data_IF_566574110147
#
_entry.id   IF_566574110147
#
_cell.length_a   1.000
_cell.length_b   1.000
_cell.length_c   1.000
_cell.angle_alpha   90.00
_cell.angle_beta   90.00
_cell.angle_gamma   90.00
#
_symmetry.space_group_name_H-M   'P 1'
#
loop_
_entity.id
_entity.type
_entity.pdbx_description
1 polymer ?
#
# COMPACT_ATOMS: atom_id res chain seq x y z
N UNK A 1 15.47 -34.86 47.88
CA UNK A 1 14.02 -33.78 47.27
C UNK A 1 14.67 -32.61 46.70
N UNK A 2 15.93 -31.63 46.45
CA UNK A 2 16.27 -30.92 45.94
C UNK A 2 16.58 -30.88 44.71
N UNK A 3 17.39 -32.14 43.89
CA UNK A 3 17.73 -32.34 43.19
C UNK A 3 16.82 -32.82 41.77
N UNK A 4 15.42 -33.43 42.63
CA UNK A 4 14.27 -34.17 41.54
C UNK A 4 13.40 -33.24 40.96
N UNK A 5 13.33 -31.86 41.78
CA UNK A 5 12.94 -30.55 41.15
C UNK A 5 13.69 -30.26 39.97
N UNK A 6 14.68 -30.33 40.07
CA UNK A 6 15.57 -29.50 39.06
C UNK A 6 15.68 -30.31 37.96
N UNK A 7 15.42 -31.82 37.72
CA UNK A 7 15.42 -32.68 36.58
C UNK A 7 14.04 -32.26 36.48
N UNK A 8 12.98 -32.55 36.61
CA UNK A 8 11.83 -31.78 36.45
C UNK A 8 11.47 -30.80 35.73
N UNK A 9 12.69 -29.52 36.39
CA UNK A 9 12.43 -27.95 35.60
C UNK A 9 12.85 -27.74 34.51
N UNK A 10 13.80 -28.78 34.46
CA UNK A 10 15.03 -29.28 32.85
C UNK A 10 14.11 -29.69 31.94
N UNK A 11 13.44 -31.07 32.23
CA UNK A 11 12.59 -31.55 31.19
C UNK A 11 11.38 -30.69 31.34
N UNK A 12 10.92 -30.10 31.74
CA UNK A 12 9.58 -29.10 31.45
C UNK A 12 10.13 -28.13 30.42
N UNK A 13 11.48 -27.59 31.42
CA UNK A 13 12.34 -26.68 29.69
C UNK A 13 12.42 -27.02 28.90
N UNK A 14 12.76 -28.34 28.40
CA UNK A 14 13.31 -29.05 26.90
C UNK A 14 11.86 -29.03 26.05
N UNK A 15 11.04 -29.54 27.05
CA UNK A 15 9.68 -29.91 26.19
C UNK A 15 8.87 -28.82 26.05
N UNK A 16 8.94 -27.71 26.34
CA UNK A 16 8.81 -25.99 26.05
C UNK A 16 9.35 -25.68 25.11
N UNK A 17 10.79 -25.61 24.61
CA UNK A 17 11.47 -25.43 23.71
C UNK A 17 11.47 -26.34 22.52
N UNK A 18 10.79 -27.62 22.47
CA UNK A 18 10.45 -28.51 21.36
C UNK A 18 9.47 -27.95 21.10
N UNK A 19 8.47 -27.58 21.45
CA UNK A 19 7.07 -27.57 21.20
C UNK A 19 7.32 -25.87 20.48
N UNK A 20 8.02 -25.54 21.20
CA UNK A 20 7.93 -23.78 20.58
C UNK A 20 8.41 -24.00 19.12
N UNK A 21 9.69 -24.93 18.80
CA UNK A 21 10.50 -24.88 17.56
C UNK A 21 9.39 -25.55 16.80
N UNK A 22 8.81 -27.02 17.06
CA UNK A 22 7.69 -27.76 16.12
C UNK A 22 6.95 -27.04 16.16
N UNK A 23 6.30 -25.72 16.21
CA UNK A 23 5.27 -25.39 15.85
C UNK A 23 5.36 -24.11 14.70
N UNK A 24 6.70 -24.04 15.03
CA UNK A 24 7.36 -22.64 13.60
C UNK A 24 7.30 -23.23 12.64
N UNK A 25 7.03 -23.83 12.11
CA UNK A 25 7.07 -25.04 10.68
C UNK A 25 5.79 -25.31 9.93
N UNK A 26 4.54 -24.95 10.65
CA UNK A 26 3.74 -24.84 9.81
C UNK A 26 3.04 -23.63 8.99
N UNK A 27 4.02 -22.55 8.94
CA UNK A 27 3.95 -21.02 7.74
C UNK A 27 4.59 -21.55 6.56
N UNK A 28 3.83 -23.05 5.64
CA UNK A 28 4.09 -23.19 4.40
C UNK A 28 2.48 -22.30 3.64
N UNK A 29 3.07 -21.34 2.72
CA UNK A 29 3.00 -20.71 1.54
C UNK A 29 1.55 -20.77 1.41
N UNK A 30 0.49 -19.89 1.05
CA UNK A 30 -0.23 -19.48 0.57
C UNK A 30 -0.12 -18.79 -1.30
N UNK A 31 -0.13 -20.35 -1.67
CA UNK A 31 0.15 -20.25 -3.32
C UNK A 31 -1.24 -19.94 -4.29
N UNK A 32 -0.87 -19.33 -5.04
CA UNK A 32 -2.15 -19.35 -5.73
C UNK A 32 -2.99 -18.09 -5.96
N UNK A 33 -3.04 -16.83 -6.77
CA UNK A 33 -3.91 -16.21 -7.85
C UNK A 33 -4.93 -15.35 -7.50
N UNK A 34 -5.65 -15.59 -5.99
CA UNK A 34 -6.99 -15.05 -5.86
C UNK A 34 -6.99 -14.91 -4.08
N UNK A 35 -6.59 -14.23 -3.58
CA UNK A 35 -7.34 -13.85 -1.50
C UNK A 35 -8.23 -13.68 -1.57
N UNK A 36 -8.57 -15.19 -1.50
CA UNK A 36 -9.86 -14.97 -0.06
C UNK A 36 -10.29 -13.95 0.55
N UNK A 37 -11.38 -13.35 0.98
CA UNK A 37 -10.78 -12.50 2.38
C UNK A 37 -11.09 -13.24 3.77
N UNK A 38 -11.65 -14.43 3.11
CA UNK A 38 -12.37 -15.43 4.37
C UNK A 38 -10.92 -16.00 4.92
N UNK A 39 -10.07 -16.93 3.79
CA UNK A 39 -9.04 -17.41 4.29
C UNK A 39 -7.80 -16.27 4.43
N UNK A 40 -7.61 -15.19 4.18
CA UNK A 40 -6.57 -14.13 4.52
C UNK A 40 -7.43 -13.47 5.85
N UNK A 41 -8.90 -13.32 6.23
CA UNK A 41 -9.02 -13.32 7.68
C UNK A 41 -8.74 -14.32 8.74
N UNK A 42 -9.08 -15.69 8.22
CA UNK A 42 -8.71 -16.54 9.00
C UNK A 42 -6.97 -16.49 9.35
N UNK A 43 -6.02 -17.24 8.41
CA UNK A 43 -4.72 -16.86 8.35
C UNK A 43 -4.10 -15.65 9.33
N UNK A 44 -4.43 -14.67 9.29
CA UNK A 44 -4.33 -13.38 9.79
C UNK A 44 -4.87 -13.03 11.21
N UNK A 45 -6.08 -14.13 11.50
CA UNK A 45 -6.53 -14.35 12.92
C UNK A 45 -5.52 -15.51 14.16
N UNK A 46 -5.03 -16.53 12.65
CA UNK A 46 -3.97 -17.42 13.68
C UNK A 46 -2.73 -16.99 13.94
N UNK A 47 -2.19 -16.28 12.83
CA UNK A 47 -1.09 -14.90 13.29
C UNK A 47 -0.91 -14.19 14.14
N UNK A 48 -2.35 -13.63 14.13
CA UNK A 48 -2.30 -12.77 15.06
C UNK A 48 -2.69 -13.35 17.02
N UNK A 49 -3.07 -14.53 16.52
CA UNK A 49 -3.95 -14.96 18.18
C UNK A 49 -2.41 -16.04 18.59
N UNK A 50 -1.61 -16.34 17.95
CA UNK A 50 -0.22 -16.65 18.29
C UNK A 50 0.42 -15.84 18.59
N UNK A 51 0.87 -14.66 17.96
CA UNK A 51 1.38 -13.38 18.48
C UNK A 51 0.78 -12.92 20.19
N UNK A 52 -0.38 -12.81 20.12
CA UNK A 52 -0.81 -11.94 20.89
C UNK A 52 -0.65 -12.74 22.30
N UNK A 53 -0.63 -14.65 21.65
CA UNK A 53 -0.97 -14.92 23.03
C UNK A 53 0.76 -15.37 23.81
N UNK A 54 1.39 -15.58 22.76
CA UNK A 54 3.00 -15.12 23.40
C UNK A 54 3.12 -13.78 24.26
N UNK A 55 2.90 -12.65 23.30
CA UNK A 55 3.03 -11.56 24.29
C UNK A 55 2.05 -11.43 25.31
N UNK A 56 0.87 -11.79 25.76
CA UNK A 56 -0.24 -11.92 26.82
C UNK A 56 0.34 -12.71 27.68
N UNK A 57 1.38 -13.68 27.51
CA UNK A 57 1.46 -14.74 28.22
C UNK A 57 2.81 -14.01 29.08
N UNK A 58 3.42 -13.27 28.37
CA UNK A 58 5.03 -12.28 29.17
C UNK A 58 4.25 -11.49 30.26
N UNK A 59 3.21 -10.67 29.74
CA UNK A 59 2.57 -9.73 30.62
C UNK A 59 1.56 -10.37 31.70
N UNK A 60 1.01 -11.32 31.48
CA UNK A 60 0.00 -12.41 32.65
C UNK A 60 1.24 -13.20 33.82
N UNK A 61 2.60 -13.39 33.13
CA UNK A 61 3.79 -13.60 34.40
C UNK A 61 3.54 -12.31 34.93
N UNK A 62 3.74 -11.20 35.14
CA UNK A 62 4.18 -9.80 35.64
C UNK A 62 2.99 -9.63 36.96
N UNK A 63 1.72 -10.17 36.27
CA UNK A 63 0.36 -10.16 36.96
C UNK A 63 -0.26 -11.68 37.65
N UNK A 64 0.75 -12.15 37.92
CA UNK A 64 0.88 -13.81 38.45
C UNK A 64 -0.41 -14.60 37.91
N UNK A 65 -0.26 -14.87 36.59
CA UNK A 65 -1.44 -15.82 35.73
C UNK A 65 -1.22 -15.85 34.19
N UNK A 66 -0.11 -16.24 34.02
CA UNK A 66 0.56 -15.97 32.86
C UNK A 66 -0.70 -16.87 31.58
N UNK A 67 -1.21 -17.59 32.02
CA UNK A 67 -2.35 -18.58 31.01
C UNK A 67 -3.53 -17.73 30.99
N UNK A 68 -3.86 -16.79 31.78
CA UNK A 68 -5.25 -15.80 31.57
C UNK A 68 -4.30 -14.80 31.10
N UNK A 69 -3.79 -14.59 31.09
CA UNK A 69 -3.10 -13.43 30.47
C UNK A 69 -2.82 -14.10 29.04
N UNK A 70 -2.17 -15.39 28.54
CA UNK A 70 -2.07 -16.03 26.96
C UNK A 70 -3.45 -16.24 26.53
N UNK A 71 -4.77 -16.45 26.96
CA UNK A 71 -5.58 -16.46 26.78
C UNK A 71 -6.53 -15.03 25.58
N UNK A 72 -6.12 -13.93 26.96
CA UNK A 72 -6.56 -12.33 26.52
C UNK A 72 -6.24 -12.11 25.22
N UNK A 73 -4.64 -12.67 25.28
CA UNK A 73 -3.71 -12.01 24.19
C UNK A 73 -3.75 -12.86 23.18
N UNK A 74 -4.15 -14.31 23.07
CA UNK A 74 -4.57 -15.03 21.83
C UNK A 74 -6.01 -14.05 21.21
N UNK A 75 -7.12 -13.95 22.26
CA UNK A 75 -8.11 -13.84 21.68
C UNK A 75 -8.01 -12.17 21.11
N UNK A 76 -7.61 -11.63 21.87
CA UNK A 76 -7.51 -9.98 21.20
C UNK A 76 -6.79 -9.93 20.20
N UNK A 77 -5.57 -10.94 19.71
CA UNK A 77 -4.46 -10.92 19.08
C UNK A 77 -5.04 -11.30 17.57
N UNK A 78 -6.58 -12.56 17.88
CA UNK A 78 -6.79 -13.22 16.47
C UNK A 78 -8.00 -12.32 15.99
N UNK A 79 -8.36 -11.13 16.85
CA UNK A 79 -9.22 -10.27 16.06
C UNK A 79 -8.81 -9.04 15.06
N UNK A 80 -7.38 -8.41 16.13
CA UNK A 80 -6.49 -7.74 15.17
C UNK A 80 -6.30 -8.28 13.93
N UNK A 81 -5.81 -9.55 13.59
CA UNK A 81 -4.72 -10.62 13.01
C UNK A 81 -6.13 -10.71 11.70
N UNK A 82 -7.58 -11.01 12.38
CA UNK A 82 -8.34 -10.99 10.86
C UNK A 82 -8.41 -9.89 10.44
N UNK A 83 -8.93 -8.96 10.92
CA UNK A 83 -9.55 -7.60 10.71
C UNK A 83 -7.88 -7.23 9.17
N UNK A 84 -7.05 -7.22 9.88
CA UNK A 84 -5.68 -6.76 9.49
C UNK A 84 -5.70 -7.84 8.23
N UNK A 85 -5.59 -8.99 8.33
CA UNK A 85 -5.98 -9.91 7.19
C UNK A 85 -6.98 -9.49 5.92
N UNK A 86 -8.02 -9.54 6.64
CA UNK A 86 -9.38 -8.89 6.05
C UNK A 86 -8.96 -7.95 5.02
N UNK A 87 -8.77 -6.38 5.70
CA UNK A 87 -8.25 -5.33 5.00
C UNK A 87 -6.97 -5.34 3.72
N UNK A 88 -6.25 -6.25 4.14
CA UNK A 88 -4.87 -6.99 3.27
C UNK A 88 -5.60 -7.66 2.30
N UNK A 89 -6.42 -8.10 2.23
CA UNK A 89 -6.91 -9.08 0.45
C UNK A 89 -7.62 -8.31 0.08
N UNK A 90 -8.76 -7.51 0.88
CA UNK A 90 -9.28 -6.55 0.10
C UNK A 90 -8.87 -5.42 -0.69
N UNK A 91 -7.70 -4.83 0.27
CA UNK A 91 -6.80 -4.11 -0.92
C UNK A 91 -6.12 -5.13 -1.93
N UNK A 92 -5.52 -5.96 -1.87
CA UNK A 92 -5.01 -7.00 -3.23
C UNK A 92 -6.13 -7.17 -3.80
N UNK A 93 -7.07 -7.81 -3.70
CA UNK A 93 -8.22 -7.98 -4.90
C UNK A 93 -8.59 -6.36 -5.95
N UNK A 94 -8.92 -5.45 -4.97
CA UNK A 94 -8.80 -4.28 -5.73
C UNK A 94 -8.04 -3.85 -6.58
N UNK A 95 -6.65 -4.00 -5.86
CA UNK A 95 -5.54 -3.91 -7.13
C UNK A 95 -5.07 -5.01 -8.50
N UNK A 96 -5.72 -6.11 -7.87
CA UNK A 96 -5.71 -7.45 -8.94
C UNK A 96 -6.78 -6.53 -9.99
N UNK A 97 -7.84 -6.31 -9.68
CA UNK A 97 -9.06 -6.22 -10.31
C UNK A 97 -9.09 -4.51 -11.12
N UNK A 98 -7.62 -3.38 -10.48
CA UNK A 98 -7.48 -2.54 -10.99
C UNK A 98 -6.28 -3.28 -12.61
N UNK A 99 -5.59 -3.81 -11.96
CA UNK A 99 -4.45 -4.67 -12.85
C UNK A 99 -4.91 -5.52 -13.93
N UNK A 100 -5.82 -5.80 -13.85
CA UNK A 100 -6.68 -7.06 -15.21
C UNK A 100 -7.30 -6.04 -16.14
N UNK A 101 -7.70 -4.78 -15.72
CA UNK A 101 -8.80 -3.85 -16.39
C UNK A 101 -8.37 -2.85 -16.95
N UNK A 102 -6.66 -2.36 -16.26
CA UNK A 102 -5.58 -1.78 -17.07
C UNK A 102 -4.86 -3.02 -18.19
N UNK A 103 -4.82 -4.05 -17.96
CA UNK A 103 -4.31 -4.84 -18.86
C UNK A 103 -5.00 -4.88 -19.94
N UNK A 104 -6.65 -4.83 -19.52
CA UNK A 104 -7.02 -5.37 -20.72
C UNK A 104 -8.06 -4.00 -21.93
N UNK A 105 -7.76 -3.17 -20.93
CA UNK A 105 -7.99 -2.07 -21.46
C UNK A 105 -6.70 -1.41 -22.69
N UNK A 106 -5.82 -1.53 -21.98
CA UNK A 106 -4.61 -1.46 -23.11
C UNK A 106 -3.85 -2.78 -23.79
N UNK A 107 -4.93 -3.84 -24.07
CA UNK A 107 -4.58 -5.15 -24.83
C UNK A 107 -3.12 -5.57 -24.53
N UNK A 108 -2.69 -5.28 -23.44
CA UNK A 108 -1.53 -5.17 -22.77
C UNK A 108 -0.87 -6.68 -22.69
N UNK A 109 0.14 -7.62 -23.08
CA UNK A 109 1.00 -8.53 -22.97
C UNK A 109 2.17 -8.43 -22.87
N UNK A 110 2.84 -9.23 -21.46
CA UNK A 110 4.16 -9.05 -20.70
C UNK A 110 5.11 -9.18 -21.96
N UNK A 111 5.12 -10.03 -23.40
CA UNK A 111 5.88 -9.62 -24.24
C UNK A 111 6.18 -8.98 -24.93
N UNK A 112 5.53 -7.75 -24.40
CA UNK A 112 5.44 -6.22 -24.67
C UNK A 112 6.36 -5.64 -24.31
N UNK A 113 6.74 -5.80 -23.13
CA UNK A 113 7.67 -5.43 -22.14
C UNK A 113 7.02 -4.60 -21.06
N UNK A 114 7.75 -3.16 -20.00
CA UNK A 114 6.78 -2.47 -19.67
C UNK A 114 6.06 -1.38 -20.13
N UNK A 115 4.70 -0.96 -19.49
CA UNK A 115 3.92 0.02 -19.89
C UNK A 115 4.10 0.73 -18.57
N UNK A 116 4.44 2.28 -19.19
CA UNK A 116 3.65 3.51 -18.25
C UNK A 116 2.95 4.77 -18.89
N UNK A 117 1.53 5.07 -18.99
CA UNK A 117 1.33 5.68 -19.20
C UNK A 117 0.39 7.14 -18.59
N UNK A 118 -0.61 8.03 -19.24
CA UNK A 118 -0.79 9.03 -18.25
C UNK A 118 -1.91 9.35 -18.91
N UNK A 119 -3.06 8.56 -18.24
CA UNK A 119 -4.46 8.01 -19.34
C UNK A 119 -5.04 9.49 -19.55
N UNK A 120 -5.26 10.14 -18.11
CA UNK A 120 -6.20 11.67 -18.28
C UNK A 120 -5.68 12.48 -17.14
N UNK A 121 -5.33 13.85 -17.38
CA UNK A 121 -5.09 14.97 -16.78
C UNK A 121 -6.59 15.86 -16.83
N UNK A 122 -6.58 16.35 -15.45
CA UNK A 122 -7.80 17.18 -15.23
C UNK A 122 -7.22 18.51 -14.20
N UNK A 123 -7.80 19.44 -14.23
CA UNK A 123 -7.92 20.79 -13.55
C UNK A 123 -9.09 21.21 -13.37
N UNK A 124 -9.59 21.62 -12.07
CA UNK A 124 -10.95 21.90 -11.56
C UNK A 124 -10.45 23.27 -10.20
N UNK A 125 -11.37 24.37 -10.74
CA UNK A 125 -12.02 24.63 -11.82
C UNK A 125 -11.27 25.05 -12.80
N UNK A 126 -11.24 24.83 -14.44
CA UNK A 126 -11.07 25.20 -15.30
C UNK A 126 -10.76 26.78 -15.51
N UNK A 127 -11.51 27.88 -14.49
CA UNK A 127 -11.71 29.13 -14.89
C UNK A 127 -10.78 29.52 -12.89
N UNK A 128 -10.20 30.38 -12.94
CA UNK A 128 -9.82 30.64 -11.12
C UNK A 128 -9.27 31.97 -11.65
N UNK A 129 -8.94 32.73 -10.36
CA UNK A 129 -8.28 33.71 -9.63
C UNK A 129 -7.05 33.86 -9.08
N UNK A 130 -5.97 34.62 -9.55
CA UNK A 130 -4.57 34.18 -8.85
C UNK A 130 -4.69 34.61 -7.46
N UNK A 131 -4.10 34.03 -7.15
CA UNK A 131 -4.29 33.41 -5.30
C UNK A 131 -4.96 32.20 -4.96
N UNK A 132 -5.71 32.04 -5.92
CA UNK A 132 -6.86 30.99 -5.31
C UNK A 132 -5.88 29.38 -6.10
N UNK A 133 -7.14 28.16 -5.44
CA UNK A 133 -6.61 27.18 -5.70
C UNK A 133 -6.95 26.65 -7.09
N UNK A 134 -6.76 25.67 -7.57
CA UNK A 134 -6.90 24.21 -8.08
C UNK A 134 -6.63 23.29 -8.17
N UNK A 135 -7.46 22.19 -8.23
CA UNK A 135 -7.01 20.62 -7.99
C UNK A 135 -6.81 19.86 -9.10
N UNK A 136 -5.49 19.83 -9.37
CA UNK A 136 -4.25 19.21 -10.65
C UNK A 136 -4.47 17.73 -10.10
N UNK A 137 -5.80 16.90 -11.25
CA UNK A 137 -5.61 15.40 -11.15
C UNK A 137 -5.20 14.78 -12.29
N UNK A 138 -4.23 14.06 -11.97
CA UNK A 138 -4.09 12.40 -13.37
C UNK A 138 -4.39 11.21 -13.13
N UNK A 139 -4.41 10.50 -13.76
CA UNK A 139 -4.76 9.37 -13.94
C UNK A 139 -3.61 8.60 -14.78
N UNK A 140 -3.33 8.04 -14.33
CA UNK A 140 -1.60 7.24 -15.06
C UNK A 140 -1.88 5.22 -14.68
N UNK A 141 -1.62 4.93 -15.60
CA UNK A 141 -1.34 3.28 -15.90
C UNK A 141 0.12 3.07 -15.69
N UNK A 142 0.34 1.53 -14.97
CA UNK A 142 1.74 1.01 -15.03
C UNK A 142 0.75 -0.41 -15.33
N UNK A 143 2.03 -0.92 -15.87
CA UNK A 143 1.72 -2.19 -16.39
C UNK A 143 3.70 -2.95 -16.53
N UNK A 144 3.93 -4.15 -15.94
CA UNK A 144 5.13 -4.66 -15.61
C UNK A 144 4.54 -6.49 -16.03
N UNK A 145 5.68 -7.05 -16.78
CA UNK A 145 5.67 -8.49 -16.64
C UNK A 145 4.97 -9.26 -15.55
N UNK A 146 5.92 -8.69 -14.47
CA UNK A 146 5.88 -9.51 -13.58
C UNK A 146 5.12 -8.82 -12.31
N UNK A 147 4.22 -7.75 -12.59
CA UNK A 147 3.34 -6.92 -11.57
C UNK A 147 4.40 -6.64 -10.23
N UNK A 148 5.75 -6.68 -10.21
CA UNK A 148 6.18 -5.94 -9.31
C UNK A 148 6.16 -4.54 -8.57
N UNK A 149 6.20 -4.22 -7.56
CA UNK A 149 6.22 -2.71 -7.75
C UNK A 149 7.01 -1.72 -7.94
N UNK A 150 6.67 -0.96 -8.69
CA UNK A 150 7.39 0.17 -9.27
C UNK A 150 7.39 1.10 -8.46
N UNK A 151 8.65 1.95 -8.18
CA UNK A 151 8.99 3.14 -7.82
C UNK A 151 8.77 4.41 -8.36
N UNK A 152 7.68 5.26 -8.52
CA UNK A 152 7.37 5.93 -9.91
C UNK A 152 7.17 7.61 -9.31
N UNK A 153 7.93 8.24 -9.55
CA UNK A 153 8.09 9.87 -9.12
C UNK A 153 7.08 10.59 -9.92
N UNK A 154 5.89 10.90 -9.00
CA UNK A 154 4.69 11.93 -9.93
C UNK A 154 5.11 13.37 -10.00
N UNK A 155 4.88 13.90 -11.72
CA UNK A 155 5.02 15.68 -11.53
C UNK A 155 4.55 16.37 -11.79
N UNK A 156 3.56 17.40 -11.13
CA UNK A 156 2.95 18.26 -12.24
C UNK A 156 3.96 19.92 -12.05
N UNK A 157 3.67 20.85 -13.14
CA UNK A 157 3.97 21.42 -13.56
C UNK A 157 2.64 22.45 -14.15
N UNK A 158 3.12 23.63 -13.91
CA UNK A 158 1.75 24.70 -14.57
C UNK A 158 2.79 26.00 -15.10
N UNK A 159 2.35 26.14 -16.20
CA UNK A 159 3.00 26.96 -17.10
C UNK A 159 2.12 28.29 -17.85
N UNK A 160 2.62 29.29 -17.80
CA UNK A 160 2.43 30.47 -18.70
C UNK A 160 2.99 31.00 -19.69
N UNK A 161 3.23 30.81 -21.18
CA UNK A 161 4.08 31.09 -22.24
C UNK A 161 5.53 30.27 -22.22
N UNK A 162 4.95 29.07 -21.77
CA UNK A 162 6.39 27.90 -21.83
C UNK A 162 7.37 28.52 -20.21
N UNK A 163 6.97 29.59 -19.28
CA UNK A 163 7.77 29.42 -18.24
C UNK A 163 6.86 29.25 -17.00
N UNK A 164 7.59 28.41 -16.25
CA UNK A 164 7.27 27.60 -14.77
C UNK A 164 6.33 29.09 -13.98
N UNK A 165 5.22 28.50 -13.44
CA UNK A 165 4.62 29.27 -12.46
C UNK A 165 4.46 28.40 -11.09
N UNK A 166 5.31 29.59 -10.07
CA UNK A 166 5.02 28.36 -8.83
C UNK A 166 5.84 27.29 -8.81
N UNK A 167 5.98 26.78 -7.57
CA UNK A 167 7.08 25.49 -7.31
C UNK A 167 6.04 24.32 -8.38
N UNK A 168 6.92 23.45 -8.60
CA UNK A 168 6.41 22.72 -9.06
C UNK A 168 5.96 21.20 -7.80
N UNK A 169 4.57 20.30 -8.23
CA UNK A 169 5.16 19.38 -7.09
C UNK A 169 5.51 18.13 -7.40
N UNK A 170 5.65 17.31 -7.05
CA UNK A 170 6.67 16.28 -7.09
C UNK A 170 6.34 15.43 -5.70
N UNK A 171 6.25 14.16 -6.03
CA UNK A 171 5.72 13.08 -5.00
C UNK A 171 6.47 11.62 -5.47
N UNK A 172 6.76 10.87 -4.60
CA UNK A 172 7.39 9.47 -4.62
C UNK A 172 6.33 8.58 -4.21
N UNK A 173 5.75 7.31 -5.38
CA UNK A 173 4.70 6.57 -4.91
C UNK A 173 5.47 4.71 -5.65
N UNK A 174 5.11 4.17 -4.32
CA UNK A 174 5.29 2.51 -4.65
C UNK A 174 3.98 1.82 -5.18
N UNK A 175 3.54 1.34 -6.60
CA UNK A 175 2.49 0.49 -7.40
C UNK A 175 3.17 -0.52 -7.99
N UNK A 176 1.74 -1.39 -7.67
CA UNK A 176 1.86 -2.89 -8.47
C UNK A 176 1.17 -2.24 -9.93
N UNK A 177 0.97 -3.13 -10.53
CA UNK A 177 0.35 -3.49 -11.95
C UNK A 177 -0.98 -2.52 -11.33
N UNK A 178 -1.59 -1.43 -12.48
CA UNK A 178 -3.11 -0.77 -12.63
C UNK A 178 -3.43 0.18 -12.87
N UNK A 179 -4.00 1.28 -12.71
CA UNK A 179 -4.62 2.35 -13.07
C UNK A 179 -4.83 3.04 -11.63
N UNK A 180 -3.69 3.65 -11.63
CA UNK A 180 -4.05 5.19 -10.32
C UNK A 180 -4.90 6.59 -10.35
N UNK A 181 -4.97 6.71 -9.86
CA UNK A 181 -5.64 8.57 -9.63
C UNK A 181 -4.93 9.13 -8.33
N UNK A 182 -4.15 10.69 -9.34
CA UNK A 182 -3.18 11.34 -7.45
C UNK A 182 -3.75 12.75 -8.14
N UNK A 183 -4.17 13.22 -6.67
CA UNK A 183 -4.89 14.86 -6.95
C UNK A 183 -4.05 15.33 -6.09
N UNK A 184 -3.95 16.66 -6.58
CA UNK A 184 -3.20 17.86 -5.78
C UNK A 184 -3.86 18.86 -5.70
N UNK A 185 -4.14 19.57 -4.56
CA UNK A 185 -4.67 20.94 -4.15
C UNK A 185 -3.67 22.44 -4.72
N UNK A 186 -3.63 22.92 -5.56
CA UNK A 186 -2.44 23.58 -5.55
C UNK A 186 -3.04 25.10 -5.55
N UNK A 187 -1.77 25.70 -4.61
CA UNK A 187 -2.15 26.91 -4.84
C UNK A 187 -1.60 27.86 -5.94
N UNK A 188 -2.16 28.95 -6.72
CA UNK A 188 -1.84 29.78 -7.92
C UNK A 188 -0.69 31.01 -7.01
N UNK A 189 0.30 31.74 -6.91
CA UNK A 189 0.36 32.62 -6.97
C UNK A 189 -0.38 33.86 -7.13
N UNK A 190 -0.20 34.47 -5.67
CA UNK A 190 -1.31 35.55 -5.98
C UNK A 190 -0.82 36.76 -6.94
N UNK A 191 0.32 36.84 -7.56
CA UNK A 191 0.56 38.23 -8.85
C UNK A 191 0.72 36.99 -9.94
N UNK A 192 0.28 35.73 -10.16
CA UNK A 192 -0.09 34.98 -11.71
C UNK A 192 -1.11 35.55 -12.80
N UNK A 193 -0.26 36.27 -13.72
CA UNK A 193 -0.99 37.07 -14.64
C UNK A 193 -2.21 36.46 -15.35
N UNK A 194 -3.27 37.12 -15.48
CA UNK A 194 -4.00 36.70 -17.01
C UNK A 194 -3.42 35.57 -17.98
N UNK A 195 -4.33 34.60 -18.19
CA UNK A 195 -3.60 33.64 -19.29
C UNK A 195 -4.25 32.32 -19.14
N UNK A 196 -4.21 31.61 -20.47
CA UNK A 196 -4.10 30.44 -20.52
C UNK A 196 -2.44 29.63 -19.78
N UNK A 197 -3.05 28.73 -18.81
CA UNK A 197 -2.02 28.36 -18.26
C UNK A 197 -2.20 26.45 -18.55
N UNK A 198 -1.40 26.18 -18.77
CA UNK A 198 -0.55 24.64 -19.25
C UNK A 198 -0.21 24.14 -17.74
N UNK A 199 -1.32 23.06 -17.91
CA UNK A 199 -1.05 21.90 -17.27
C UNK A 199 0.13 20.95 -17.18
N UNK A 200 1.49 20.68 -17.16
CA UNK A 200 2.18 19.29 -17.50
C UNK A 200 2.00 18.53 -16.23
N UNK A 201 1.47 17.19 -16.68
CA UNK A 201 1.69 16.54 -15.77
C UNK A 201 2.70 15.32 -16.26
N UNK A 202 3.29 14.31 -15.22
CA UNK A 202 4.26 13.53 -15.94
C UNK A 202 4.52 12.30 -14.74
N UNK A 203 4.20 10.99 -15.48
CA UNK A 203 4.86 9.49 -14.11
C UNK A 203 6.19 9.34 -15.17
N UNK A 204 7.55 9.57 -14.06
CA UNK A 204 8.58 8.34 -14.49
C UNK A 204 9.07 7.41 -13.28
N UNK A 205 9.82 6.71 -14.22
CA UNK A 205 10.21 5.46 -13.32
C UNK A 205 11.04 5.14 -14.12
N UNK A 206 11.92 3.29 -13.48
CA UNK A 206 12.51 3.15 -13.87
C UNK A 206 12.75 2.40 -15.94
N UNK A 207 11.23 2.58 -16.24
CA UNK A 207 10.69 1.78 -17.56
C UNK A 207 10.29 2.85 -17.91
N UNK A 208 10.60 4.45 -17.91
CA UNK A 208 10.21 5.08 -18.96
C UNK A 208 9.60 6.63 -18.22
N UNK A 209 8.98 7.17 -19.20
CA UNK A 209 8.56 8.78 -18.73
C UNK A 209 7.48 8.40 -19.58
N UNK A 210 5.82 8.77 -18.51
CA UNK A 210 4.73 9.33 -19.51
C UNK A 210 4.63 10.64 -19.81
N UNK A 211 3.81 11.61 -20.00
CA UNK A 211 2.90 12.98 -19.98
C UNK A 211 1.88 13.39 -20.82
N UNK A 212 1.18 13.64 -19.96
CA UNK A 212 0.25 14.54 -20.63
C UNK A 212 0.05 16.07 -20.19
N UNK A 213 -0.67 16.80 -20.74
CA UNK A 213 -1.30 17.91 -20.29
C UNK A 213 -2.61 18.36 -20.37
N UNK A 214 -2.81 19.43 -19.35
CA UNK A 214 -3.85 20.09 -19.23
C UNK A 214 -4.03 21.57 -19.47
N UNK A 215 -5.91 22.13 -19.28
CA UNK A 215 -5.17 24.15 -19.88
C UNK A 215 -6.31 24.35 -18.85
N UNK A 216 -6.05 25.14 -18.06
CA UNK A 216 -6.85 26.37 -17.19
C UNK A 216 -6.93 27.80 -17.67
N UNK A 217 -7.77 28.88 -17.34
CA UNK A 217 -7.55 30.01 -17.94
C UNK A 217 -7.98 30.77 -15.91
N UNK A 218 -6.30 31.90 -16.16
CA UNK A 218 -6.35 32.82 -14.94
C UNK A 218 -7.35 33.94 -15.37
N UNK A 219 -8.14 34.60 -14.69
CA UNK A 219 -8.73 35.99 -15.27
C UNK A 219 -8.76 37.13 -13.86
#
# INVERSE_FOLDING_TARGET
MREEEKEMARKFLVIAMVLIFGAGLAGCATESGYYDPGRSAGAGALGGAATGAALGAIIGVATGSPATGAWIGAASGAVVGAVGGYLYAEHRNSQMSSAQAAAQSYNYSPAQGSLVDVNRVYVNPTQVRAGQQVNLAMEYTILTPDNAPVSSTLYREIRLGGSTVGQPYQTQVTNSNGTYTDQVNYALPGNAPPGNYTVISRVMNGYGTAEKVAYFNVY
#
